data_IF_247769813065
#
_entry.id   IF_247769813065
#
_cell.length_a   1.000
_cell.length_b   1.000
_cell.length_c   1.000
_cell.angle_alpha   90.00
_cell.angle_beta   90.00
_cell.angle_gamma   90.00
#
_symmetry.space_group_name_H-M   'P 1'
#
loop_
_entity.id
_entity.type
_entity.pdbx_description
1 polymer ?
#
# COMPACT_ATOMS: atom_id res chain seq x y z
N UNK A 1 -22.06 16.59 1.97
CA UNK A 1 -22.44 15.74 0.66
C UNK A 1 -21.19 14.68 0.67
N UNK A 2 -21.32 13.10 0.78
CA UNK A 2 -20.86 12.24 0.52
C UNK A 2 -20.03 12.23 -0.48
N UNK A 3 -18.68 12.23 -0.77
CA UNK A 3 -18.45 12.08 -2.40
C UNK A 3 -18.48 10.89 -4.15
N UNK A 4 -19.35 9.88 -2.58
CA UNK A 4 -19.95 8.35 -3.18
C UNK A 4 -18.72 7.54 -3.91
N UNK A 5 -17.29 7.93 -4.04
CA UNK A 5 -16.64 7.06 -4.43
C UNK A 5 -16.61 6.10 -3.49
N UNK A 6 -16.35 4.35 -3.96
CA UNK A 6 -15.85 3.57 -3.29
C UNK A 6 -14.22 3.07 -4.32
N UNK A 7 -13.34 2.58 -3.86
CA UNK A 7 -12.07 2.21 -4.35
C UNK A 7 -11.88 1.41 -4.05
N UNK A 8 -11.63 -0.12 -4.69
CA UNK A 8 -11.43 -1.46 -4.38
C UNK A 8 -9.80 -2.03 -4.24
N UNK A 9 -9.57 -2.63 -3.79
CA UNK A 9 -8.25 -2.85 -3.41
C UNK A 9 -8.61 -4.89 -3.13
N UNK A 10 -7.91 -5.92 -4.04
CA UNK A 10 -7.69 -7.26 -3.77
C UNK A 10 -6.90 -7.88 -4.50
N UNK A 11 -6.56 -9.25 -3.72
CA UNK A 11 -5.35 -9.99 -4.20
C UNK A 11 -6.71 -11.35 -5.48
N UNK A 12 -7.60 -11.15 -6.09
CA UNK A 12 -8.67 -12.10 -6.23
C UNK A 12 -8.51 -11.92 -7.89
N UNK A 13 -7.83 -10.82 -8.21
CA UNK A 13 -7.39 -10.82 -9.75
C UNK A 13 -8.84 -10.67 -10.51
N UNK A 14 -9.11 -10.64 -11.70
CA UNK A 14 -10.23 -10.20 -12.74
C UNK A 14 -10.59 -11.88 -13.33
N UNK A 15 -9.73 -12.95 -13.16
CA UNK A 15 -10.02 -14.21 -13.93
C UNK A 15 -11.36 -14.81 -13.44
N UNK A 16 -12.07 -14.17 -12.38
CA UNK A 16 -13.56 -14.69 -12.51
C UNK A 16 -14.35 -14.05 -11.99
N UNK A 17 -15.30 -14.44 -11.40
CA UNK A 17 -16.73 -13.71 -11.07
C UNK A 17 -16.60 -12.86 -9.65
N UNK A 18 -15.39 -12.90 -8.74
CA UNK A 18 -15.32 -12.67 -7.42
C UNK A 18 -15.64 -10.71 -7.62
N UNK A 19 -14.41 -10.09 -7.79
CA UNK A 19 -14.84 -8.49 -7.90
C UNK A 19 -16.26 -7.96 -8.91
N UNK A 20 -16.15 -8.96 -9.92
CA UNK A 20 -17.78 -8.48 -10.34
C UNK A 20 -19.11 -8.42 -9.52
N UNK A 21 -19.42 -9.72 -8.72
CA UNK A 21 -19.91 -10.02 -7.82
C UNK A 21 -19.82 -9.26 -6.31
N UNK A 22 -18.38 -8.54 -5.56
CA UNK A 22 -18.51 -7.16 -5.11
C UNK A 22 -18.91 -5.81 -5.93
N UNK A 23 -19.49 -5.69 -7.18
CA UNK A 23 -19.43 -4.37 -7.68
C UNK A 23 -21.12 -4.83 -7.99
N UNK A 24 -21.46 -5.40 -8.03
CA UNK A 24 -23.07 -5.89 -7.65
C UNK A 24 -23.17 -5.65 -6.37
N UNK A 25 -23.37 -6.31 -5.06
CA UNK A 25 -23.77 -6.26 -3.91
C UNK A 25 -23.00 -4.53 -3.77
N UNK A 26 -22.24 -3.82 -4.05
CA UNK A 26 -21.91 -1.96 -3.84
C UNK A 26 -23.05 -1.62 -4.27
N UNK A 27 -23.59 -1.94 -5.99
CA UNK A 27 -25.04 -1.40 -6.15
C UNK A 27 -25.89 -1.62 -5.71
N UNK A 28 -26.53 -2.95 -5.48
CA UNK A 28 -27.60 -3.25 -4.54
C UNK A 28 -27.62 -1.92 -2.79
N UNK A 29 -26.64 -2.11 -2.78
CA UNK A 29 -26.82 -0.61 -1.68
C UNK A 29 -26.90 0.96 -2.03
N UNK A 30 -26.32 1.01 -3.26
CA UNK A 30 -26.63 2.27 -4.06
C UNK A 30 -26.22 2.46 -5.50
N UNK A 31 -27.21 2.23 -6.33
CA UNK A 31 -27.15 2.59 -7.62
C UNK A 31 -25.63 3.51 -8.60
N UNK A 32 -25.82 4.78 -7.28
CA UNK A 32 -25.32 5.96 -7.44
C UNK A 32 -23.79 5.84 -7.12
N UNK A 33 -23.34 5.14 -6.35
CA UNK A 33 -22.03 5.03 -6.34
C UNK A 33 -21.23 5.08 -7.60
N UNK A 34 -19.82 5.34 -7.57
CA UNK A 34 -18.97 5.84 -8.24
C UNK A 34 -17.79 4.58 -7.89
N UNK A 35 -17.59 3.14 -8.12
CA UNK A 35 -16.72 2.49 -8.19
C UNK A 35 -15.47 2.39 -9.23
N UNK A 36 -14.02 2.54 -8.37
CA UNK A 36 -13.24 2.69 -9.42
C UNK A 36 -12.03 1.51 -8.26
N UNK A 37 -11.09 1.26 -9.00
CA UNK A 37 -10.25 0.12 -8.73
C UNK A 37 -8.81 0.90 -8.65
N UNK A 38 -8.24 0.35 -7.61
CA UNK A 38 -6.67 0.77 -6.95
C UNK A 38 -5.95 -0.33 -7.94
N UNK A 39 -6.21 -1.74 -7.91
CA UNK A 39 -6.08 -2.59 -8.42
C UNK A 39 -6.36 -4.16 -7.87
N UNK A 40 -6.24 -5.20 -8.36
CA UNK A 40 -7.00 -6.64 -7.70
C UNK A 40 -5.56 -7.62 -8.44
N UNK A 41 -4.78 -6.96 -8.70
CA UNK A 41 -3.21 -7.76 -8.71
C UNK A 41 -1.91 -7.47 -7.89
N UNK A 42 -2.96 -7.45 -6.34
CA UNK A 42 -1.70 -7.31 -5.06
C UNK A 42 -1.03 -9.03 -5.00
N UNK A 43 -0.32 -9.50 -4.84
CA UNK A 43 0.09 -10.91 -5.10
C UNK A 43 -0.71 -11.77 -3.90
N UNK A 44 -1.09 -12.71 -4.29
CA UNK A 44 -1.36 -13.63 -3.26
C UNK A 44 -0.96 -13.94 -1.86
N UNK A 45 -1.88 -13.40 -0.53
CA UNK A 45 -1.93 -13.22 0.39
C UNK A 45 -0.78 -12.11 0.87
N UNK A 46 -0.30 -11.26 0.02
CA UNK A 46 0.49 -9.97 0.33
C UNK A 46 -0.04 -9.18 1.09
N UNK A 47 0.02 -8.52 2.35
CA UNK A 47 -0.45 -8.02 3.41
C UNK A 47 0.16 -6.81 3.19
N UNK A 48 2.07 -6.75 2.83
CA UNK A 48 2.62 -5.77 2.87
C UNK A 48 2.95 -5.16 1.52
N UNK A 49 2.63 -5.58 0.62
CA UNK A 49 2.05 -4.70 -1.00
C UNK A 49 0.95 -4.20 -0.94
N UNK A 50 -0.49 -5.05 0.08
CA UNK A 50 -1.70 -4.52 0.04
C UNK A 50 -1.76 -2.95 0.47
N UNK A 51 -0.90 -2.71 1.97
CA UNK A 51 -0.94 -1.92 2.55
C UNK A 51 -0.25 -0.15 2.03
N UNK A 52 1.12 -1.04 1.30
CA UNK A 52 1.66 0.07 0.19
C UNK A 52 0.97 1.00 -0.48
N UNK A 53 0.27 -0.02 -1.49
CA UNK A 53 -0.52 0.57 -2.76
C UNK A 53 -1.60 1.54 -2.39
N UNK A 54 -2.49 0.96 -0.90
CA UNK A 54 -3.06 2.06 -0.53
C UNK A 54 -2.53 3.61 0.26
N UNK A 55 -1.14 3.42 0.73
CA UNK A 55 -0.20 4.77 0.85
C UNK A 55 0.11 5.11 -0.37
N UNK A 56 0.11 4.83 -1.63
CA UNK A 56 0.81 4.85 -2.88
C UNK A 56 -0.28 6.07 -3.43
N UNK A 57 -1.96 5.82 -3.17
CA UNK A 57 -3.19 6.46 -3.87
C UNK A 57 -3.95 7.33 -2.85
N UNK A 58 -4.14 7.04 -1.51
CA UNK A 58 -5.23 7.63 -1.03
C UNK A 58 -4.73 8.94 -0.94
N UNK A 59 -3.80 9.65 -0.90
CA UNK A 59 -3.82 11.14 -1.02
C UNK A 59 -3.78 11.82 -2.31
N UNK A 60 -4.53 11.31 -3.36
CA UNK A 60 -5.11 11.55 -4.58
C UNK A 60 -6.56 11.70 -4.39
N UNK A 61 -6.99 11.24 -3.44
CA UNK A 61 -8.14 10.77 -3.99
C UNK A 61 -8.82 12.02 -3.01
N UNK A 62 -10.33 12.34 -2.77
CA UNK A 62 -11.19 13.53 -2.26
C UNK A 62 -11.00 13.25 -0.92
N UNK A 63 -11.20 13.72 0.26
CA UNK A 63 -11.61 13.41 1.27
C UNK A 63 -12.98 12.94 1.54
N UNK A 64 -13.51 11.78 2.19
CA UNK A 64 -14.77 11.00 2.19
C UNK A 64 -14.70 10.08 1.39
N UNK A 65 -13.80 9.57 0.54
CA UNK A 65 -13.46 8.34 -0.24
C UNK A 65 -13.24 7.07 0.53
N UNK A 66 -14.14 6.22 -0.01
CA UNK A 66 -14.04 4.98 0.77
C UNK A 66 -13.30 4.10 -0.09
N UNK A 67 -12.43 3.48 1.06
CA UNK A 67 -11.43 2.29 0.44
C UNK A 67 -11.63 1.46 1.02
N UNK A 68 -11.89 -0.05 -0.34
CA UNK A 68 -12.10 -1.40 0.48
C UNK A 68 -10.64 -1.95 0.00
N UNK A 69 -10.20 -2.57 0.92
CA UNK A 69 -8.86 -3.87 0.78
C UNK A 69 -9.40 -4.50 1.44
N UNK A 70 -9.17 -5.62 0.33
CA UNK A 70 -9.01 -6.78 0.66
C UNK A 70 -8.25 -8.03 0.25
N UNK A 71 -6.81 -8.37 1.65
CA UNK A 71 -6.22 -9.02 0.95
C UNK A 71 -6.09 -10.37 2.29
N UNK A 72 -6.46 -10.97 2.91
CA UNK A 72 -6.44 -11.68 3.72
C UNK A 72 -6.80 -13.34 3.76
N UNK A 73 -5.54 -13.93 4.06
CA UNK A 73 -5.32 -15.15 4.47
C UNK A 73 -5.81 -15.57 5.91
N UNK A 74 -6.27 -14.60 6.58
CA UNK A 74 -6.95 -15.20 8.17
C UNK A 74 -8.35 -15.24 7.61
N UNK A 75 -8.99 -14.99 6.32
CA UNK A 75 -10.28 -15.31 6.22
C UNK A 75 -10.84 -16.20 7.13
N UNK A 76 -12.25 -15.74 8.06
CA UNK A 76 -12.93 -16.77 8.88
C UNK A 76 -12.36 -17.45 10.18
N UNK A 77 -11.06 -16.65 10.27
CA UNK A 77 -10.01 -16.50 12.37
C UNK A 77 -11.21 -15.62 12.99
N UNK A 78 -10.24 -15.76 14.13
CA UNK A 78 -10.45 -14.51 15.30
C UNK A 78 -10.25 -13.30 14.87
N UNK A 79 -9.44 -12.86 13.55
CA UNK A 79 -9.15 -11.64 13.06
C UNK A 79 -10.31 -10.81 12.94
N UNK A 80 -10.14 -9.53 13.41
CA UNK A 80 -11.45 -8.42 13.01
C UNK A 80 -11.56 -7.80 12.16
N UNK A 81 -12.72 -7.32 11.82
CA UNK A 81 -13.47 -6.74 10.62
C UNK A 81 -13.51 -5.36 10.85
N UNK A 82 -12.68 -4.30 10.05
CA UNK A 82 -12.64 -3.09 10.74
C UNK A 82 -12.56 -2.03 9.48
N UNK A 83 -13.33 -0.69 10.26
CA UNK A 83 -13.70 0.78 9.13
C UNK A 83 -11.83 1.63 10.13
N UNK A 84 -11.12 2.21 9.18
CA UNK A 84 -10.61 2.99 9.78
C UNK A 84 -10.80 4.28 9.37
N UNK A 85 -10.71 5.69 9.91
CA UNK A 85 -10.84 7.00 9.13
C UNK A 85 -9.33 7.53 9.05
N UNK A 86 -9.04 8.06 8.37
CA UNK A 86 -7.98 8.57 8.48
C UNK A 86 -7.54 9.95 8.59
N UNK A 87 -6.93 10.80 8.95
CA UNK A 87 -6.77 12.34 9.73
C UNK A 87 -6.99 12.89 8.41
N UNK A 88 -6.58 12.91 7.18
CA UNK A 88 -6.95 13.29 5.94
C UNK A 88 -8.41 12.79 5.42
N UNK A 89 -9.36 12.26 6.07
CA UNK A 89 -11.22 12.08 6.11
C UNK A 89 -10.77 11.06 5.05
N UNK A 90 -10.38 10.27 5.16
CA UNK A 90 -10.51 8.96 4.21
C UNK A 90 -11.47 7.51 4.93
N UNK A 91 -11.74 6.73 4.41
CA UNK A 91 -12.10 5.34 4.85
C UNK A 91 -11.52 4.46 4.42
N UNK A 92 -10.91 3.53 5.06
CA UNK A 92 -10.48 2.01 4.61
C UNK A 92 -11.09 0.90 5.65
N UNK A 93 -11.69 0.31 4.64
CA UNK A 93 -12.59 -0.89 5.54
C UNK A 93 -11.86 -2.37 4.65
N UNK A 94 -11.41 -2.69 5.77
CA UNK A 94 -10.38 -4.03 5.45
C UNK A 94 -10.22 -4.77 6.54
N UNK A 95 -10.01 -6.05 6.88
CA UNK A 95 -8.90 -6.98 7.92
C UNK A 95 -8.27 -6.16 8.34
N UNK A 96 -8.34 -6.64 10.21
CA UNK A 96 -7.12 -6.15 11.21
C UNK A 96 -6.23 -7.21 11.08
N UNK A 97 -5.04 -6.77 9.99
CA UNK A 97 -4.18 -7.47 9.75
C UNK A 97 -2.83 -7.37 9.79
N UNK A 98 -2.75 -5.85 9.87
CA UNK A 98 -1.34 -4.81 8.95
C UNK A 98 -1.66 -4.35 8.33
N UNK A 99 -2.89 -4.50 7.11
CA UNK A 99 -3.02 -3.84 5.84
C UNK A 99 -3.20 -2.43 6.37
N UNK A 100 -3.35 -1.79 7.86
CA UNK A 100 -3.29 -0.53 7.93
C UNK A 100 -2.23 -0.15 8.16
N UNK A 101 -0.95 -0.52 8.14
CA UNK A 101 0.45 -0.50 8.59
C UNK A 101 1.10 0.80 7.91
N UNK A 102 0.89 0.95 6.80
CA UNK A 102 2.05 2.22 6.38
C UNK A 102 0.82 3.34 6.27
N UNK A 103 -0.42 3.12 6.20
CA UNK A 103 -1.29 4.33 6.05
C UNK A 103 -1.00 5.54 7.35
N UNK A 104 -1.30 3.81 8.27
CA UNK A 104 -1.23 4.46 10.14
C UNK A 104 -0.22 5.30 10.19
N UNK A 105 0.99 4.72 9.70
CA UNK A 105 2.31 5.46 9.94
C UNK A 105 3.02 6.71 9.28
N UNK A 106 2.12 7.00 8.26
CA UNK A 106 2.75 8.00 7.52
C UNK A 106 1.58 9.36 6.75
N UNK A 107 0.50 8.63 7.33
CA UNK A 107 -0.65 9.59 7.11
C UNK A 107 -1.62 10.23 8.44
N UNK A 108 -1.21 8.84 9.01
CA UNK A 108 -2.17 8.85 10.77
C UNK A 108 -3.62 7.97 10.28
N UNK A 109 -4.37 7.49 11.46
CA UNK A 109 -5.27 7.24 11.56
C UNK A 109 -6.09 8.41 12.19
N UNK A 110 -7.25 8.76 12.63
CA UNK A 110 -8.01 9.67 13.37
C UNK A 110 -8.91 8.31 14.13
N UNK A 111 -9.08 7.63 13.54
CA UNK A 111 -10.30 6.27 14.24
C UNK A 111 -10.15 5.21 13.94
N UNK A 112 -10.34 4.11 14.61
CA UNK A 112 -11.39 3.00 14.03
C UNK A 112 -11.94 2.39 14.98
N UNK A 113 -12.95 1.93 14.26
CA UNK A 113 -14.21 1.12 14.49
C UNK A 113 -14.45 -0.69 13.95
N UNK A 114 -14.39 -1.49 14.79
CA UNK A 114 -15.01 -2.80 14.38
C UNK A 114 -16.38 -3.29 13.66
N UNK A 115 -16.34 -3.77 12.79
CA UNK A 115 -17.64 -4.16 12.01
C UNK A 115 -18.10 -5.45 12.94
N UNK A 116 -19.22 -5.25 13.34
CA UNK A 116 -20.01 -6.67 13.69
C UNK A 116 -20.51 -7.56 12.27
N UNK A 117 -19.81 -8.40 11.85
CA UNK A 117 -19.78 -9.81 11.16
C UNK A 117 -21.41 -10.28 10.81
N UNK A 118 -21.55 -10.35 11.61
CA UNK A 118 -22.95 -10.42 12.39
C UNK A 118 -24.14 -9.89 11.78
N UNK A 119 -23.94 -8.46 12.42
CA UNK A 119 -25.42 -7.54 11.76
C UNK A 119 -25.16 -6.48 10.69
N UNK A 120 -23.29 -5.99 10.42
CA UNK A 120 -23.39 -5.67 9.46
C UNK A 120 -22.57 -6.44 8.23
N UNK A 121 -23.78 -7.13 8.00
CA UNK A 121 -22.99 -8.34 6.36
C UNK A 121 -24.52 -8.08 5.44
N UNK A 122 -23.92 -8.59 4.21
CA UNK A 122 -24.58 -8.45 3.02
C UNK A 122 -26.21 -9.47 3.75
N UNK A 123 -27.29 -9.25 3.43
CA UNK A 123 -28.42 -10.25 3.79
C UNK A 123 -28.36 -11.33 3.52
N UNK A 124 -29.00 -12.34 4.07
CA UNK A 124 -28.68 -13.71 3.73
C UNK A 124 -27.54 -14.55 3.19
N UNK A 125 -26.68 -13.97 3.89
CA UNK A 125 -25.02 -14.43 3.44
C UNK A 125 -24.61 -15.51 4.50
N UNK A 126 -25.35 -15.62 5.53
CA UNK A 126 -24.54 -15.97 6.81
C UNK A 126 -24.10 -16.88 7.04
N UNK A 127 -24.35 -18.21 6.05
CA UNK A 127 -23.43 -19.63 5.29
C UNK A 127 -22.31 -19.32 4.75
N UNK A 128 -22.15 -18.41 4.01
CA UNK A 128 -20.66 -18.26 3.70
C UNK A 128 -19.87 -17.31 4.60
N UNK A 129 -18.56 -18.50 4.78
CA UNK A 129 -17.32 -17.19 5.56
C UNK A 129 -16.44 -16.96 4.80
N UNK A 130 -16.13 -17.50 3.78
CA UNK A 130 -14.98 -17.84 2.75
C UNK A 130 -14.84 -16.50 2.44
N UNK A 131 -15.59 -15.72 1.43
CA UNK A 131 -15.97 -14.06 1.44
C UNK A 131 -15.81 -13.43 1.68
N UNK A 132 -15.52 -12.86 2.45
CA UNK A 132 -16.00 -11.24 3.50
C UNK A 132 -15.57 -10.36 2.82
N UNK A 133 -14.86 -10.26 1.55
CA UNK A 133 -14.60 -9.49 0.38
C UNK A 133 -16.12 -8.88 -0.09
N UNK A 134 -17.00 -9.72 -0.56
CA UNK A 134 -18.05 -9.65 -1.09
C UNK A 134 -19.38 -9.03 0.35
N UNK A 135 -19.39 -10.12 1.01
CA UNK A 135 -20.42 -9.86 1.79
C UNK A 135 -20.09 -9.28 3.53
N UNK A 136 -19.52 -8.77 3.55
CA UNK A 136 -18.73 -7.71 4.92
C UNK A 136 -18.38 -6.45 4.32
N UNK A 137 -17.30 -6.42 3.39
CA UNK A 137 -16.07 -4.95 3.02
C UNK A 137 -16.76 -4.41 2.51
N UNK A 138 -17.30 -4.96 1.14
CA UNK A 138 -17.52 -4.11 -0.12
C UNK A 138 -19.06 -3.92 0.71
N UNK A 139 -19.82 -4.59 0.93
CA UNK A 139 -21.24 -4.32 1.72
C UNK A 139 -21.07 -2.96 2.55
N UNK A 140 -19.93 -3.24 3.76
CA UNK A 140 -20.03 -2.22 4.20
C UNK A 140 -19.42 -0.56 4.09
N UNK A 141 -18.62 -0.73 2.79
CA UNK A 141 -17.78 -0.01 2.61
C UNK A 141 -18.84 1.35 1.22
N UNK A 142 -19.76 -0.04 1.14
CA UNK A 142 -20.66 0.91 -0.21
C UNK A 142 -22.28 1.69 0.84
N UNK A 143 -22.35 1.10 1.83
CA UNK A 143 -22.86 1.85 2.92
C UNK A 143 -22.27 3.23 3.37
N UNK A 144 -21.04 3.23 3.77
CA UNK A 144 -19.99 4.31 4.68
C UNK A 144 -19.58 5.41 3.50
N UNK A 145 -19.86 5.46 1.74
CA UNK A 145 -20.11 5.76 0.67
C UNK A 145 -20.71 6.09 0.25
N UNK A 146 -22.30 5.89 0.66
CA UNK A 146 -22.96 6.22 0.69
C UNK A 146 -23.68 7.57 1.34
N UNK A 147 -23.16 7.06 2.78
CA UNK A 147 -23.58 7.97 3.70
C UNK A 147 -22.41 7.96 4.78
N UNK A 148 -21.75 8.78 5.22
CA UNK A 148 -20.74 8.63 6.06
C UNK A 148 -21.04 8.53 7.60
N UNK A 149 -22.55 8.51 7.99
CA UNK A 149 -22.85 8.48 9.12
C UNK A 149 -22.91 7.41 9.57
N UNK A 150 -23.11 6.23 8.61
CA UNK A 150 -23.31 4.72 8.91
C UNK A 150 -22.11 4.74 9.77
N UNK A 151 -20.72 5.30 9.52
CA UNK A 151 -19.32 5.04 10.35
C UNK A 151 -20.35 5.02 11.96
N UNK A 152 -20.66 5.58 12.53
CA UNK A 152 -21.87 5.68 13.32
C UNK A 152 -22.27 4.53 14.19
N UNK A 153 -22.54 3.80 13.40
CA UNK A 153 -23.08 2.10 13.30
C UNK A 153 -22.56 1.21 13.57
N UNK A 154 -21.23 1.34 13.39
CA UNK A 154 -20.60 0.45 13.46
C UNK A 154 -20.05 -0.13 15.15
N UNK A 155 -19.79 -1.39 15.69
CA UNK A 155 -19.49 -1.32 16.81
C UNK A 155 -17.91 -0.65 17.30
N UNK A 156 -17.66 -1.16 18.05
CA UNK A 156 -16.96 -0.37 19.56
C UNK A 156 -15.49 -0.03 18.43
N UNK A 157 -15.07 1.18 19.13
CA UNK A 157 -13.96 1.80 19.03
C UNK A 157 -13.01 1.38 19.50
N UNK A 158 -12.00 0.63 18.54
CA UNK A 158 -10.79 -0.36 18.72
C UNK A 158 -9.43 0.77 19.45
N UNK A 159 -8.88 0.93 19.78
CA UNK A 159 -7.51 2.10 19.95
C UNK A 159 -6.59 1.32 19.09
N UNK A 160 -6.35 2.95 18.16
CA UNK A 160 -5.06 2.77 17.16
C UNK A 160 -4.22 2.07 17.85
N UNK A 161 -3.47 1.80 19.03
CA UNK A 161 -2.12 1.36 19.55
C UNK A 161 -2.71 -0.16 19.63
N UNK A 162 -4.11 -0.81 19.64
CA UNK A 162 -4.54 -2.20 19.52
C UNK A 162 -4.13 -2.95 17.50
N UNK A 163 -4.21 -1.87 16.94
CA UNK A 163 -4.58 -2.22 15.26
C UNK A 163 -3.23 -3.20 15.07
N UNK A 164 -3.54 -4.58 14.60
CA UNK A 164 -2.52 -5.14 13.92
C UNK A 164 -1.52 -4.24 13.23
N UNK A 165 -0.51 -4.32 12.95
CA UNK A 165 0.97 -3.83 12.54
C UNK A 165 1.80 -4.53 12.18
N UNK A 166 2.39 -4.63 10.49
CA UNK A 166 4.30 -5.33 10.90
C UNK A 166 5.01 -4.37 11.23
N UNK A 167 6.29 -5.29 11.20
CA UNK A 167 7.73 -3.74 10.80
C UNK A 167 7.75 -3.35 10.07
N UNK A 168 7.85 -1.87 9.93
CA UNK A 168 8.20 -0.93 8.88
C UNK A 168 10.05 -1.07 8.48
N UNK A 169 11.10 -1.12 7.62
CA UNK A 169 12.05 -0.90 7.51
C UNK A 169 12.68 0.02 8.10
N UNK A 170 14.01 0.36 9.31
CA UNK A 170 14.66 0.83 9.59
C UNK A 170 15.43 1.92 8.19
N UNK A 171 15.11 3.25 9.02
CA UNK A 171 15.88 3.86 7.99
C UNK A 171 16.57 5.38 8.53
N UNK A 172 18.03 5.26 8.38
CA UNK A 172 18.91 5.79 9.72
C UNK A 172 19.93 7.10 8.42
N UNK A 173 20.28 7.76 8.92
CA UNK A 173 21.35 8.68 8.09
C UNK A 173 22.50 8.48 9.55
N UNK A 174 24.00 8.36 8.78
CA UNK A 174 24.71 8.46 9.79
C UNK A 174 26.19 8.78 8.73
N UNK A 175 26.93 9.51 9.36
CA UNK A 175 28.04 10.47 8.19
C UNK A 175 28.06 10.24 6.95
N UNK A 176 26.85 10.96 6.42
CA UNK A 176 26.30 11.24 5.48
C UNK A 176 25.87 9.71 4.54
N UNK A 177 26.06 9.13 5.29
CA UNK A 177 25.44 7.50 4.47
C UNK A 177 24.15 7.12 4.74
N UNK A 178 23.30 6.93 4.18
CA UNK A 178 21.93 5.90 4.45
C UNK A 178 22.01 5.09 4.39
N UNK A 179 21.14 4.56 5.14
CA UNK A 179 20.77 3.13 5.42
C UNK A 179 19.44 3.28 5.12
N UNK A 180 18.72 2.04 3.95
CA UNK A 180 17.26 1.96 4.43
C UNK A 180 16.70 0.83 3.62
N UNK A 181 15.48 0.19 3.36
CA UNK A 181 14.81 -0.95 2.25
C UNK A 181 14.34 -0.82 1.97
N UNK A 182 13.90 -1.58 0.69
CA UNK A 182 13.47 -2.02 -0.32
C UNK A 182 12.11 -2.45 -0.68
N UNK A 183 11.14 -1.08 0.04
CA UNK A 183 9.76 -1.47 0.37
C UNK A 183 8.77 -2.37 -0.65
N UNK A 184 8.99 -2.12 -2.25
CA UNK A 184 8.45 -2.40 -3.18
C UNK A 184 9.06 -2.45 -4.34
N UNK A 185 8.38 -3.16 -5.40
CA UNK A 185 8.55 -2.85 -6.76
C UNK A 185 7.60 -1.78 -7.52
N UNK A 186 8.05 -1.18 -8.50
CA UNK A 186 7.37 -0.48 -9.31
C UNK A 186 7.09 -2.00 -10.47
N UNK A 187 5.85 -2.59 -10.14
CA UNK A 187 5.92 -3.70 -10.49
C UNK A 187 6.13 -4.32 -11.81
N UNK A 188 5.62 -2.79 -12.72
CA UNK A 188 5.73 -3.20 -14.06
C UNK A 188 7.02 -3.17 -14.96
N UNK A 189 7.61 -2.06 -13.98
CA UNK A 189 9.01 -1.99 -14.52
C UNK A 189 10.43 -2.80 -14.18
N UNK A 190 9.91 -3.11 -12.95
CA UNK A 190 10.66 -3.94 -12.09
C UNK A 190 11.87 -3.00 -11.23
N UNK A 191 11.57 -1.66 -11.19
CA UNK A 191 12.34 -0.77 -10.62
C UNK A 191 12.06 -0.89 -8.96
N UNK A 192 13.43 -1.07 -8.71
CA UNK A 192 13.06 -1.28 -6.76
C UNK A 192 12.68 0.31 -6.19
N UNK A 193 11.51 0.89 -5.64
CA UNK A 193 11.36 1.43 -4.44
C UNK A 193 11.58 1.78 -2.92
N UNK A 194 12.12 2.47 -2.44
CA UNK A 194 13.07 2.01 -1.32
C UNK A 194 12.12 2.95 -0.44
N UNK A 195 12.51 3.02 1.21
CA UNK A 195 12.39 3.43 2.12
C UNK A 195 12.38 5.14 2.29
N UNK A 196 13.54 5.25 1.62
CA UNK A 196 14.54 6.81 1.72
C UNK A 196 13.53 7.52 1.02
N UNK A 197 12.78 9.02 2.07
CA UNK A 197 13.02 10.11 1.35
C UNK A 197 13.68 11.08 0.98
N UNK A 198 13.29 11.59 -0.26
CA UNK A 198 14.17 12.88 -0.94
C UNK A 198 14.72 13.69 -0.02
N UNK A 199 13.85 14.46 1.06
CA UNK A 199 14.55 15.61 1.95
C UNK A 199 15.51 14.70 2.37
N UNK A 200 15.87 13.19 3.00
CA UNK A 200 16.66 12.72 3.52
C UNK A 200 18.72 12.44 2.48
N UNK A 201 17.90 12.45 0.98
CA UNK A 201 18.47 12.53 0.04
C UNK A 201 19.38 13.86 0.17
N UNK A 202 18.37 15.21 0.56
CA UNK A 202 19.01 16.36 0.20
C UNK A 202 19.89 16.64 1.97
N UNK A 203 19.42 16.38 2.49
CA UNK A 203 20.70 15.83 3.73
C UNK A 203 21.77 15.22 4.10
N UNK A 204 21.90 14.35 3.14
CA UNK A 204 23.37 13.80 3.13
C UNK A 204 23.84 14.25 1.72
N UNK A 205 23.71 15.10 1.13
CA UNK A 205 23.81 16.40 0.13
C UNK A 205 24.18 16.09 -1.03
N UNK A 206 23.10 14.81 -1.69
CA UNK A 206 22.71 14.24 -2.73
C UNK A 206 21.81 14.93 -3.47
N UNK A 207 22.03 15.72 -4.61
CA UNK A 207 21.40 16.49 -5.38
C UNK A 207 21.52 15.57 -6.97
N UNK A 208 20.15 16.56 -7.81
CA UNK A 208 20.45 15.57 -9.34
C UNK A 208 21.77 16.12 -10.15
N UNK A 209 22.58 14.99 -11.10
CA UNK A 209 23.60 15.28 -11.54
C UNK A 209 24.71 14.62 -10.57
N UNK A 210 24.85 14.03 -9.26
CA UNK A 210 25.89 13.56 -8.76
C UNK A 210 25.88 12.39 -8.87
N UNK A 211 26.93 11.36 -8.93
CA UNK A 211 27.41 10.04 -8.92
C UNK A 211 26.66 9.53 -7.31
N UNK A 212 25.91 8.49 -7.15
CA UNK A 212 25.44 7.72 -5.47
C UNK A 212 26.81 6.60 -5.78
N UNK A 213 27.14 5.80 -4.23
CA UNK A 213 27.52 4.62 -4.56
C UNK A 213 26.19 3.75 -3.48
N UNK A 214 25.65 2.61 -4.43
CA UNK A 214 24.17 1.97 -4.11
C UNK A 214 24.66 0.56 -3.63
N UNK A 215 24.77 -0.07 -2.39
CA UNK A 215 24.90 -1.17 -2.15
C UNK A 215 23.94 -1.70 -1.67
N UNK A 216 23.42 -2.58 -1.60
CA UNK A 216 21.47 -3.95 -1.69
C UNK A 216 22.32 -4.75 -0.57
N UNK A 217 21.95 -5.44 0.39
CA UNK A 217 22.43 -6.26 0.92
C UNK A 217 21.01 -7.11 1.04
N UNK A 218 20.73 -8.45 0.73
CA UNK A 218 19.87 -9.78 1.43
C UNK A 218 20.49 -10.40 2.90
N UNK A 219 19.74 -10.34 3.81
CA UNK A 219 20.14 -10.79 4.97
C UNK A 219 21.38 -10.98 5.22
N UNK A 220 21.72 -9.38 5.17
CA UNK A 220 22.95 -9.17 5.90
C UNK A 220 24.40 -9.28 4.78
N UNK A 221 23.97 -10.38 3.76
CA UNK A 221 24.79 -10.46 2.60
C UNK A 221 25.32 -9.25 1.72
N UNK A 222 26.00 -8.60 1.18
CA UNK A 222 26.14 -7.96 -0.24
C UNK A 222 25.61 -8.62 -1.44
N UNK A 223 24.56 -8.36 -2.30
CA UNK A 223 24.24 -8.61 -3.16
C UNK A 223 24.26 -8.05 -4.28
N UNK A 224 24.24 -6.79 -4.37
CA UNK A 224 24.29 -5.79 -5.48
C UNK A 224 25.67 -4.43 -4.78
N UNK A 225 26.10 -3.76 -5.73
CA UNK A 225 27.15 -2.70 -5.15
C UNK A 225 27.28 -2.46 -7.02
N UNK A 226 26.83 -0.88 -6.81
CA UNK A 226 27.31 -0.24 -8.06
C UNK A 226 27.62 1.18 -8.11
N UNK A 227 28.17 1.89 -8.81
CA UNK A 227 28.29 3.66 -8.51
C UNK A 227 27.05 4.00 -9.64
N UNK A 228 26.58 4.75 -9.72
CA UNK A 228 25.12 5.08 -10.54
C UNK A 228 24.78 6.75 -10.54
N UNK A 229 24.68 7.36 -11.57
CA UNK A 229 23.89 8.30 -12.07
C UNK A 229 22.55 8.44 -10.73
N UNK A 230 22.59 9.86 -9.95
CA UNK A 230 21.36 10.18 -9.20
C UNK A 230 20.53 10.85 -10.14
N UNK A 231 19.69 10.81 -11.24
CA UNK A 231 18.98 11.97 -12.43
C UNK A 231 17.84 12.15 -11.73
N UNK A 232 17.46 13.29 -12.49
CA UNK A 232 15.59 13.51 -12.77
C UNK A 232 15.02 12.76 -13.16
N UNK A 233 15.45 11.56 -14.16
CA UNK A 233 14.69 10.34 -14.91
C UNK A 233 14.80 9.28 -15.75
N UNK A 234 15.13 8.25 -16.01
CA UNK A 234 15.43 7.19 -16.46
C UNK A 234 16.31 7.64 -18.12
N UNK A 235 15.68 9.08 -18.51
CA UNK A 235 15.92 9.62 -19.98
C UNK A 235 18.05 10.19 -19.65
N UNK A 236 18.09 10.32 -18.17
CA UNK A 236 19.34 10.71 -17.79
C UNK A 236 20.80 9.69 -18.46
N UNK A 237 20.29 8.54 -18.44
CA UNK A 237 21.47 7.61 -19.08
C UNK A 237 20.73 6.77 -20.07
N UNK A 238 21.90 6.40 -20.60
CA UNK A 238 21.97 5.37 -21.89
C UNK A 238 21.15 3.85 -21.37
N UNK A 239 20.32 3.46 -22.23
CA UNK A 239 18.76 2.19 -22.24
C UNK A 239 20.45 0.90 -22.15
N UNK A 240 20.14 0.38 -20.49
CA UNK A 240 20.60 -1.18 -19.93
C UNK A 240 21.32 -0.42 -19.53
N UNK A 241 21.57 1.27 -18.63
CA UNK A 241 22.60 1.77 -17.70
C UNK A 241 21.15 1.99 -16.68
N UNK A 242 22.05 1.62 -15.10
CA UNK A 242 21.24 1.83 -13.63
C UNK A 242 20.80 3.66 -13.35
N UNK A 243 20.22 4.03 -13.00
CA UNK A 243 19.98 5.15 -12.66
C UNK A 243 19.29 5.08 -11.43
N UNK A 244 19.28 6.06 -10.47
CA UNK A 244 19.03 6.51 -9.69
C UNK A 244 18.10 7.57 -9.22
N UNK A 245 16.41 7.87 -9.01
CA UNK A 245 15.77 8.88 -9.27
C UNK A 245 14.61 9.17 -7.77
N UNK A 246 14.01 10.00 -7.82
CA UNK A 246 13.18 10.01 -7.35
C UNK A 246 11.53 9.86 -7.78
N UNK A 247 10.82 8.91 -7.42
CA UNK A 247 9.57 8.56 -7.84
C UNK A 247 8.54 9.02 -7.58
N UNK A 248 7.32 8.63 -7.61
CA UNK A 248 6.25 9.36 -7.40
C UNK A 248 5.72 9.63 -6.10
N UNK A 249 6.50 9.39 -4.96
CA UNK A 249 6.04 9.19 -3.72
C UNK A 249 7.25 9.91 -3.07
N UNK A 250 8.22 10.49 -3.80
CA UNK A 250 9.15 11.39 -3.15
C UNK A 250 10.46 10.56 -2.24
N UNK A 251 10.16 8.90 -2.87
CA UNK A 251 11.45 8.68 -2.23
C UNK A 251 12.43 8.05 -3.33
N UNK A 252 13.52 7.49 -2.53
CA UNK A 252 14.64 7.30 -3.56
C UNK A 252 13.93 6.13 -4.56
N UNK A 253 14.32 5.85 -6.29
CA UNK A 253 13.66 4.59 -6.81
C UNK A 253 15.67 4.36 -7.13
N UNK A 254 15.10 3.03 -7.59
CA UNK A 254 16.48 2.52 -8.48
C UNK A 254 16.12 1.72 -9.70
N UNK A 255 16.17 2.08 -10.99
CA UNK A 255 16.12 1.48 -11.98
C UNK A 255 17.23 1.23 -13.27
N UNK A 256 16.90 0.29 -14.08
CA UNK A 256 17.48 0.26 -15.44
C UNK A 256 16.71 0.70 -16.54
N UNK A 257 17.35 1.71 -17.16
CA UNK A 257 16.74 2.50 -18.35
C UNK A 257 16.37 1.61 -19.36
N UNK A 258 14.49 1.27 -19.36
CA UNK A 258 14.26 0.27 -19.87
C UNK A 258 14.37 -1.21 -20.13
N UNK A 259 14.51 -1.61 -18.79
CA UNK A 259 15.12 -2.63 -18.26
C UNK A 259 14.52 -2.82 -16.31
N UNK A 260 14.32 -4.16 -16.58
CA UNK A 260 14.01 -4.76 -15.19
C UNK A 260 15.12 -5.07 -13.74
N UNK A 261 14.85 -4.35 -13.30
CA UNK A 261 16.44 -4.18 -12.43
C UNK A 261 16.45 -5.51 -10.86
N UNK A 262 14.96 -5.21 -10.65
CA UNK A 262 14.62 -6.94 -9.84
C UNK A 262 15.02 -7.70 -10.64
N UNK A 263 14.62 -8.55 -11.94
CA UNK A 263 14.89 -9.54 -12.13
C UNK A 263 16.61 -9.46 -12.70
N UNK A 264 17.03 -8.87 -13.48
CA UNK A 264 18.28 -8.38 -13.83
C UNK A 264 19.15 -9.01 -12.43
N UNK A 265 18.88 -8.40 -11.43
CA UNK A 265 20.32 -8.51 -10.44
C UNK A 265 19.34 -9.11 -9.42
N UNK A 266 18.35 -10.22 -9.82
CA UNK A 266 17.82 -10.96 -8.52
C UNK A 266 17.26 -10.21 -6.93
N UNK A 267 17.33 -8.98 -6.88
CA UNK A 267 16.49 -8.01 -5.86
C UNK A 267 15.46 -8.24 -5.66
N UNK A 268 15.35 -8.54 -4.36
CA UNK A 268 13.59 -8.65 -3.86
C UNK A 268 13.23 -7.07 -2.95
N UNK A 269 12.18 -7.73 -2.47
CA UNK A 269 11.21 -6.34 -1.45
C UNK A 269 11.51 -6.61 0.06
N UNK A 270 11.20 -6.30 1.11
CA UNK A 270 11.21 -6.55 2.58
C UNK A 270 11.91 -5.71 3.22
N UNK A 271 12.21 -5.85 4.28
CA UNK A 271 12.74 -5.61 5.43
C UNK A 271 14.44 -6.16 5.60
N UNK A 272 14.43 -7.62 5.09
CA UNK A 272 15.50 -8.27 4.88
C UNK A 272 15.91 -7.88 3.52
N UNK A 273 15.60 -6.99 2.86
CA UNK A 273 16.46 -6.61 1.18
C UNK A 273 17.16 -4.45 2.27
N UNK A 274 18.13 -4.74 2.72
CA UNK A 274 18.45 -3.49 2.93
C UNK A 274 19.27 -2.83 1.86
N UNK A 275 19.35 -1.19 1.55
CA UNK A 275 19.48 -0.44 0.46
C UNK A 275 20.85 0.28 1.67
N UNK A 276 22.02 0.97 0.84
CA UNK A 276 23.17 1.67 1.39
C UNK A 276 23.45 2.75 0.11
N UNK A 277 23.01 4.14 0.71
CA UNK A 277 23.42 5.09 -0.54
C UNK A 277 24.05 5.64 0.17
N UNK A 278 25.96 6.36 -0.64
CA UNK A 278 26.42 7.76 -0.29
C UNK A 278 26.99 8.27 -1.14
N UNK A 279 27.21 9.96 -1.76
CA UNK A 279 27.48 10.56 -2.18
C UNK A 279 29.31 9.97 -2.71
N UNK A 280 29.47 9.94 -3.87
CA UNK A 280 30.72 10.00 -4.35
C UNK A 280 31.81 11.10 -4.45
#
# INVERSE_FOLDING_TARGET
MTNNFLVLQTDFGLADGAVAAMYGVAYTVDPKLTIANLTHEIPAYDIFAASYRLLQTIKYWPPQTVFVSVVDPGVGSARKSVVAKTKTGHYIVTPDNGTLTHVANHIGLESVKEIDEIKNRLPHSEESHTFHGRDVYVYNGAKLAQDETYYNDLKNEIAISEITSFELGELRLVDHKIYGTIDILDIRFGSLWTNIPSSMLKEAGIQNGDTISVTIYHNGIKHYQNHILFGHSFADVAVGEPVGYINSLLNLGVAINQQNFSETYGVGTGIDWNIEINKI
#
